data_IF_555905184511
#
_entry.id   IF_555905184511
#
_cell.length_a   1.000
_cell.length_b   1.000
_cell.length_c   1.000
_cell.angle_alpha   90.00
_cell.angle_beta   90.00
_cell.angle_gamma   90.00
#
_symmetry.space_group_name_H-M   'P 1'
#
loop_
_entity.id
_entity.type
_entity.pdbx_description
1 polymer ?
#
# COMPACT_ATOMS: atom_id res chain seq x y z
N UNK A 1 -13.01 1.62 -40.38
CA UNK A 1 -13.95 2.68 -39.68
C UNK A 1 -15.67 2.78 -39.95
N UNK A 2 -16.59 2.05 -39.40
CA UNK A 2 -17.75 2.41 -39.70
C UNK A 2 -18.06 3.88 -40.23
N UNK A 3 -18.96 4.19 -40.85
CA UNK A 3 -19.55 5.69 -41.18
C UNK A 3 -20.35 6.22 -40.04
N UNK A 4 -20.51 7.28 -39.86
CA UNK A 4 -21.25 7.72 -39.22
C UNK A 4 -22.92 7.10 -39.19
N UNK A 5 -23.05 7.50 -40.36
CA UNK A 5 -24.40 6.98 -40.65
C UNK A 5 -24.92 5.76 -39.98
N UNK A 6 -23.90 4.74 -40.21
CA UNK A 6 -24.55 3.06 -40.10
C UNK A 6 -24.54 3.18 -38.66
N UNK A 7 -23.48 3.89 -38.06
CA UNK A 7 -23.51 4.29 -36.44
C UNK A 7 -24.52 4.49 -36.13
N UNK A 8 -25.26 5.85 -36.12
CA UNK A 8 -26.39 6.09 -36.23
C UNK A 8 -27.72 5.29 -36.30
N UNK A 9 -27.55 4.58 -37.47
CA UNK A 9 -28.74 3.51 -37.78
C UNK A 9 -28.89 2.39 -36.34
N UNK A 10 -27.46 1.56 -36.09
CA UNK A 10 -27.40 0.51 -35.34
C UNK A 10 -27.71 1.45 -33.74
N UNK A 11 -27.40 2.46 -33.46
CA UNK A 11 -28.00 2.81 -31.97
C UNK A 11 -29.18 3.32 -32.28
N UNK A 12 -30.15 3.92 -33.27
CA UNK A 12 -31.41 3.86 -33.35
C UNK A 12 -32.17 2.26 -33.18
N UNK A 13 -31.67 1.11 -33.77
CA UNK A 13 -31.78 -0.20 -33.79
C UNK A 13 -31.71 -0.43 -32.22
N UNK A 14 -30.84 -0.75 -31.80
CA UNK A 14 -30.22 -0.66 -30.21
C UNK A 14 -31.53 -0.19 -29.28
N UNK A 15 -31.68 0.93 -29.50
CA UNK A 15 -32.31 1.70 -28.55
C UNK A 15 -33.87 1.09 -29.14
N UNK A 16 -34.23 0.36 -29.94
CA UNK A 16 -35.86 0.13 -30.78
C UNK A 16 -35.65 -1.35 -29.68
N UNK A 17 -34.32 -2.42 -29.45
CA UNK A 17 -34.60 -3.14 -28.77
C UNK A 17 -34.50 -3.32 -27.03
N UNK A 18 -34.48 -1.67 -26.84
CA UNK A 18 -34.83 -1.24 -25.50
C UNK A 18 -33.67 -1.00 -24.42
N UNK A 19 -32.64 -1.20 -25.24
CA UNK A 19 -31.12 -0.71 -24.80
C UNK A 19 -31.16 0.53 -24.45
N UNK A 20 -30.10 0.65 -22.84
CA UNK A 20 -30.14 2.13 -22.84
C UNK A 20 -28.72 3.07 -23.51
N UNK A 21 -28.68 3.74 -23.28
CA UNK A 21 -27.45 4.81 -24.07
C UNK A 21 -26.33 4.34 -23.35
N UNK A 22 -26.06 4.41 -22.17
CA UNK A 22 -24.89 3.79 -21.75
C UNK A 22 -24.47 2.48 -22.00
N UNK A 23 -25.66 1.57 -23.07
CA UNK A 23 -25.30 0.45 -23.35
C UNK A 23 -24.68 0.28 -25.13
N UNK A 24 -25.35 1.36 -25.70
CA UNK A 24 -25.20 1.86 -26.94
C UNK A 24 -24.09 2.14 -26.92
N UNK A 25 -23.30 3.31 -26.32
CA UNK A 25 -22.57 3.51 -26.16
C UNK A 25 -20.80 2.94 -25.79
N UNK A 26 -21.32 2.11 -24.78
CA UNK A 26 -20.20 0.89 -24.93
C UNK A 26 -20.28 -0.23 -25.67
N UNK A 27 -21.06 -0.47 -26.59
CA UNK A 27 -21.09 -1.71 -28.03
C UNK A 27 -20.55 -0.24 -28.98
N UNK A 28 -21.13 0.25 -29.27
CA UNK A 28 -20.69 0.79 -30.64
C UNK A 28 -19.45 2.23 -30.50
N UNK A 29 -18.95 2.45 -28.90
CA UNK A 29 -17.90 2.66 -28.78
C UNK A 29 -17.56 4.37 -29.35
N UNK A 30 -18.89 4.69 -29.18
CA UNK A 30 -19.15 6.48 -29.70
C UNK A 30 -19.11 6.89 -28.22
N UNK A 31 -19.49 8.88 -28.92
CA UNK A 31 -19.78 9.57 -27.38
C UNK A 31 -21.09 9.41 -26.90
N UNK A 32 -21.24 9.92 -25.86
CA UNK A 32 -22.55 10.17 -25.17
C UNK A 32 -23.43 10.88 -25.39
N UNK A 33 -23.03 12.07 -25.79
CA UNK A 33 -23.24 13.18 -26.76
C UNK A 33 -24.01 12.93 -28.19
N UNK A 34 -23.37 11.85 -28.91
CA UNK A 34 -23.34 11.47 -30.27
C UNK A 34 -24.73 10.61 -30.01
N UNK A 35 -24.83 9.38 -29.64
CA UNK A 35 -25.66 8.21 -28.86
C UNK A 35 -27.12 9.34 -28.62
N UNK A 36 -27.22 10.25 -27.23
CA UNK A 36 -28.04 10.72 -26.86
C UNK A 36 -29.06 11.48 -28.39
N UNK A 37 -28.19 11.97 -28.96
CA UNK A 37 -28.68 13.20 -29.97
C UNK A 37 -29.56 11.92 -30.90
N UNK A 38 -28.70 10.86 -31.29
CA UNK A 38 -29.41 10.11 -32.67
C UNK A 38 -30.37 9.23 -32.21
N UNK A 39 -31.05 8.66 -30.96
CA UNK A 39 -31.80 8.03 -30.67
C UNK A 39 -32.87 9.26 -29.73
N UNK A 40 -32.81 10.64 -29.71
CA UNK A 40 -33.81 11.13 -28.90
C UNK A 40 -35.21 10.98 -29.21
N UNK A 41 -35.28 10.73 -30.36
CA UNK A 41 -37.01 10.43 -30.86
C UNK A 41 -37.28 8.99 -30.92
N UNK A 42 -36.48 8.47 -30.49
CA UNK A 42 -36.62 6.79 -30.59
C UNK A 42 -37.68 6.68 -29.20
N UNK A 43 -39.33 6.23 -29.42
CA UNK A 43 -40.34 6.17 -28.46
C UNK A 43 -39.91 5.11 -27.75
N UNK A 44 -40.24 4.50 -26.59
CA UNK A 44 -39.70 3.27 -25.80
C UNK A 44 -41.07 2.70 -25.72
N UNK A 45 -40.94 1.23 -25.68
CA UNK A 45 -42.32 1.09 -24.87
C UNK A 45 -42.50 1.42 -22.84
N UNK A 46 -43.55 1.30 -22.48
CA UNK A 46 -43.96 1.25 -21.11
C UNK A 46 -43.01 -0.05 -20.20
N UNK A 47 -43.06 -1.11 -20.69
CA UNK A 47 -42.39 -1.94 -20.29
C UNK A 47 -40.76 -1.88 -20.43
N UNK A 48 -40.42 -1.31 -21.42
CA UNK A 48 -38.78 -1.24 -22.04
C UNK A 48 -38.25 -0.02 -20.62
N UNK A 49 -38.96 0.98 -20.32
CA UNK A 49 -38.96 1.89 -19.31
C UNK A 49 -38.96 1.13 -18.09
N UNK A 50 -40.28 0.64 -17.31
CA UNK A 50 -39.94 -0.03 -16.18
C UNK A 50 -38.67 -1.06 -16.39
N UNK A 51 -38.05 -1.74 -17.11
CA UNK A 51 -37.39 -2.50 -17.30
C UNK A 51 -35.95 -2.13 -17.10
N UNK A 52 -35.57 -1.21 -17.16
CA UNK A 52 -34.50 -0.32 -17.46
C UNK A 52 -34.60 0.68 -16.00
N UNK A 53 -35.52 1.01 -15.16
CA UNK A 53 -35.44 1.24 -14.05
C UNK A 53 -35.30 0.87 -13.23
N UNK A 54 -35.78 -0.65 -13.22
CA UNK A 54 -35.39 -1.71 -12.40
C UNK A 54 -34.54 -2.26 -12.25
N UNK A 55 -33.77 -2.27 -13.60
CA UNK A 55 -32.35 -3.00 -13.68
C UNK A 55 -31.46 -1.65 -12.95
N UNK A 56 -31.79 -0.39 -12.85
CA UNK A 56 -30.81 0.32 -11.87
C UNK A 56 -31.19 0.31 -10.95
N UNK A 57 -31.83 0.58 -10.29
CA UNK A 57 -32.29 0.31 -9.01
C UNK A 57 -32.16 -0.77 -8.14
N UNK A 58 -32.24 -2.08 -9.39
CA UNK A 58 -30.90 -3.31 -8.88
C UNK A 58 -29.58 -2.84 -8.56
N UNK A 59 -28.97 -2.23 -9.25
CA UNK A 59 -27.61 -1.78 -9.08
C UNK A 59 -27.19 -0.61 -7.93
N UNK A 60 -28.00 0.28 -7.97
CA UNK A 60 -28.15 0.94 -6.93
C UNK A 60 -28.33 0.20 -6.21
N UNK A 61 -29.32 -1.03 -5.07
CA UNK A 61 -29.47 -1.71 -4.32
C UNK A 61 -28.30 -2.38 -4.17
N UNK A 62 -27.59 -2.85 -5.01
CA UNK A 62 -25.86 -4.11 -4.57
C UNK A 62 -25.07 -2.82 -4.22
N UNK A 63 -25.18 -1.71 -4.84
CA UNK A 63 -23.98 -0.82 -4.08
C UNK A 63 -24.11 -0.32 -2.84
N UNK A 64 -25.14 0.08 -2.56
CA UNK A 64 -25.75 0.18 -1.43
C UNK A 64 -25.39 -0.50 -0.41
N UNK A 65 -25.79 -1.93 -0.81
CA UNK A 65 -25.28 -3.02 0.03
C UNK A 65 -23.97 -3.56 0.32
N UNK A 66 -23.00 -3.37 -0.72
CA UNK A 66 -21.53 -3.42 -0.62
C UNK A 66 -21.06 -2.24 0.07
N UNK A 67 -21.70 -1.19 -0.23
CA UNK A 67 -21.17 -0.07 0.45
C UNK A 67 -21.16 -0.02 2.41
N UNK A 68 -22.44 -0.92 3.05
CA UNK A 68 -23.32 -0.87 3.97
C UNK A 68 -21.99 -2.39 4.32
N UNK A 69 -21.78 -3.35 3.82
CA UNK A 69 -21.23 -3.99 4.13
C UNK A 69 -19.76 -4.06 4.62
N UNK A 70 -19.06 -3.09 3.63
CA UNK A 70 -17.35 -2.26 4.17
C UNK A 70 -17.62 -1.76 5.36
N UNK A 71 -18.47 -0.38 5.44
CA UNK A 71 -18.84 0.08 6.52
C UNK A 71 -19.13 -0.63 7.77
N UNK A 72 -19.89 -1.73 7.95
CA UNK A 72 -19.84 -2.19 9.09
C UNK A 72 -18.74 -3.42 9.17
N UNK A 73 -17.95 -3.74 8.35
CA UNK A 73 -16.85 -4.50 8.83
C UNK A 73 -15.73 -3.97 8.82
N UNK A 74 -15.48 -2.35 7.90
CA UNK A 74 -14.56 -1.57 8.77
C UNK A 74 -15.14 -1.37 10.38
N UNK A 75 -15.97 -0.92 10.80
CA UNK A 75 -16.65 -0.45 12.15
C UNK A 75 -15.57 -1.72 12.86
N UNK A 76 -16.56 -2.86 12.42
CA UNK A 76 -16.15 -4.28 13.05
C UNK A 76 -14.10 -4.17 13.55
N UNK A 77 -13.84 -4.76 12.60
CA UNK A 77 -12.56 -4.27 12.14
C UNK A 77 -11.45 -2.98 13.69
N UNK A 78 -12.01 -1.84 13.02
CA UNK A 78 -11.93 -1.05 14.16
C UNK A 78 -12.11 -1.38 15.68
N UNK A 79 -13.41 -1.68 16.13
CA UNK A 79 -13.52 -2.04 17.49
C UNK A 79 -13.01 -3.28 18.44
N UNK A 80 -12.65 -4.31 17.17
CA UNK A 80 -11.54 -5.00 17.41
C UNK A 80 -10.22 -4.69 18.08
N UNK A 81 -9.52 -3.97 17.20
CA UNK A 81 -8.44 -3.22 17.19
C UNK A 81 -8.23 -2.04 18.43
N UNK A 82 -9.52 -1.24 18.90
CA UNK A 82 -9.38 -0.67 19.59
C UNK A 82 -9.39 -0.46 20.95
N UNK A 83 -10.12 -2.36 21.40
CA UNK A 83 -10.54 -3.14 22.07
C UNK A 83 -8.84 -3.61 22.85
N UNK A 84 -8.20 -4.43 21.70
CA UNK A 84 -6.99 -5.43 22.11
C UNK A 84 -5.50 -3.98 21.83
N UNK A 85 -6.10 -2.51 21.66
CA UNK A 85 -4.86 -1.85 21.42
C UNK A 85 -4.60 -1.61 22.78
N UNK A 86 -5.69 -1.62 23.77
CA UNK A 86 -5.17 -1.06 25.29
C UNK A 86 -4.90 -2.51 26.44
N UNK A 87 -4.85 -3.68 25.55
CA UNK A 87 -3.96 -4.96 26.38
C UNK A 87 -2.26 -4.47 26.50
N UNK A 88 -2.06 -3.46 25.22
CA UNK A 88 -0.76 -2.92 25.51
C UNK A 88 -0.81 -1.88 26.27
N UNK A 89 -0.07 -1.82 28.04
CA UNK A 89 -0.07 -1.15 29.04
C UNK A 89 0.45 0.42 28.56
N UNK A 90 -0.43 1.01 29.10
CA UNK A 90 -0.31 2.79 29.40
C UNK A 90 0.88 3.23 29.47
N UNK A 91 2.07 2.02 30.34
CA UNK A 91 2.91 2.84 30.83
C UNK A 91 3.90 2.97 29.33
N UNK A 92 4.51 3.80 29.53
CA UNK A 92 6.11 3.96 28.68
C UNK A 92 6.71 2.61 28.51
N UNK A 93 7.01 2.23 27.03
CA UNK A 93 7.96 1.29 27.03
C UNK A 93 9.68 1.78 26.98
N UNK A 94 9.90 0.89 28.07
CA UNK A 94 11.16 0.96 28.93
C UNK A 94 12.67 0.74 27.63
N UNK A 95 13.86 1.56 27.94
CA UNK A 95 14.76 0.64 26.91
C UNK A 95 14.99 -0.45 27.28
N UNK A 96 14.35 -1.33 28.18
CA UNK A 96 14.37 -2.76 27.81
C UNK A 96 13.81 -3.47 26.70
N UNK A 97 12.57 -2.97 27.16
CA UNK A 97 11.73 -3.65 25.99
C UNK A 97 12.08 -3.26 24.49
N UNK A 98 12.55 -1.63 24.91
CA UNK A 98 13.05 -1.40 22.88
C UNK A 98 13.84 -2.27 22.68
N UNK A 99 15.01 -2.72 23.75
CA UNK A 99 16.12 -3.42 23.42
C UNK A 99 15.65 -4.78 22.64
N UNK A 100 14.38 -5.39 23.15
CA UNK A 100 14.05 -7.13 22.45
C UNK A 100 13.16 -6.06 21.67
N UNK A 101 12.57 -5.72 21.63
CA UNK A 101 11.05 -4.86 20.13
C UNK A 101 12.31 -4.84 19.05
N UNK A 102 13.35 -4.42 19.06
CA UNK A 102 14.54 -3.34 18.11
C UNK A 102 15.04 -4.68 17.76
N UNK A 103 15.57 -5.87 18.96
CA UNK A 103 16.56 -6.75 18.18
C UNK A 103 15.60 -7.95 17.66
N UNK A 104 14.55 -8.25 17.82
CA UNK A 104 13.59 -9.24 17.26
C UNK A 104 12.96 -8.74 16.17
N UNK A 105 12.73 -7.07 15.73
CA UNK A 105 12.69 -6.56 14.30
C UNK A 105 14.02 -6.91 13.35
N UNK A 106 15.06 -6.87 14.28
CA UNK A 106 16.63 -6.89 13.38
C UNK A 106 16.54 -8.64 12.59
N UNK A 107 15.96 -9.13 13.61
CA UNK A 107 16.23 -10.74 13.04
C UNK A 107 15.16 -11.14 12.17
N UNK A 108 14.00 -10.42 11.85
CA UNK A 108 13.17 -10.94 10.87
C UNK A 108 13.31 -10.12 9.75
N UNK A 109 14.35 -8.38 9.26
CA UNK A 109 14.40 -8.17 8.18
C UNK A 109 15.66 -7.20 8.34
N UNK A 110 16.44 -7.50 9.35
CA UNK A 110 17.73 -7.39 9.27
C UNK A 110 18.59 -7.89 8.33
N UNK A 111 20.09 -7.39 7.88
CA UNK A 111 21.15 -8.43 7.64
C UNK A 111 21.68 -9.31 7.84
N UNK A 112 21.46 -10.66 7.39
CA UNK A 112 22.57 -11.91 7.65
C UNK A 112 23.50 -12.10 7.23
N UNK A 113 23.89 -11.73 5.84
CA UNK A 113 25.37 -11.55 5.11
C UNK A 113 26.39 -11.96 6.60
N UNK A 114 26.96 -12.72 6.40
CA UNK A 114 28.60 -12.98 7.19
C UNK A 114 29.15 -12.56 6.43
N UNK A 115 29.26 -12.62 4.88
CA UNK A 115 30.34 -11.89 4.11
C UNK A 115 30.20 -10.45 4.16
N UNK A 116 29.75 -9.85 4.44
CA UNK A 116 29.14 -8.06 4.24
C UNK A 116 28.64 -8.39 5.77
N UNK A 117 29.81 -8.29 6.39
CA UNK A 117 29.21 -7.94 8.30
C UNK A 117 28.90 -5.99 8.09
N UNK A 118 27.80 -6.31 8.05
CA UNK A 118 27.42 -4.55 8.22
C UNK A 118 26.11 -4.39 8.58
N UNK A 119 25.38 -3.51 9.86
CA UNK A 119 24.32 -3.55 10.11
C UNK A 119 23.14 -3.39 8.78
N UNK A 120 22.33 -3.70 8.52
CA UNK A 120 21.37 -3.60 7.46
C UNK A 120 19.83 -3.53 8.22
N UNK A 121 19.06 -2.73 7.93
CA UNK A 121 17.50 -3.58 8.30
C UNK A 121 16.75 -2.53 6.57
N UNK A 122 15.87 -3.52 6.38
CA UNK A 122 15.18 -3.00 5.27
C UNK A 122 13.28 -3.01 5.13
N UNK A 123 12.66 -1.90 5.33
CA UNK A 123 10.97 -2.10 5.26
C UNK A 123 10.71 -1.01 4.65
N UNK A 124 8.99 -1.35 4.20
CA UNK A 124 8.27 -0.24 3.89
C UNK A 124 7.38 0.08 4.73
N UNK A 125 6.78 0.15 5.64
CA UNK A 125 6.22 0.37 6.63
C UNK A 125 6.72 1.20 7.45
N UNK A 126 6.57 2.72 7.52
CA UNK A 126 6.81 3.96 8.38
C UNK A 126 7.32 3.94 9.79
N UNK A 127 6.20 2.80 10.23
CA UNK A 127 5.93 3.01 11.86
C UNK A 127 7.29 1.92 12.12
N UNK A 128 7.51 0.83 11.81
CA UNK A 128 8.67 -0.18 11.70
C UNK A 128 9.20 0.62 11.78
N UNK A 129 10.13 1.67 10.77
CA UNK A 129 11.59 2.62 10.47
C UNK A 129 11.41 3.53 11.94
N UNK A 130 10.46 4.33 11.82
CA UNK A 130 10.57 4.74 13.31
C UNK A 130 10.79 3.82 14.84
N UNK A 131 10.08 3.11 14.89
CA UNK A 131 11.01 1.96 16.05
C UNK A 131 12.47 1.90 15.87
N UNK A 132 12.83 1.38 14.47
CA UNK A 132 14.35 0.81 14.12
C UNK A 132 15.10 1.90 14.78
N UNK A 133 14.39 3.11 14.37
CA UNK A 133 15.71 4.35 14.30
C UNK A 133 15.32 5.17 16.00
N UNK A 134 14.38 4.30 16.82
CA UNK A 134 14.56 4.51 17.85
C UNK A 134 14.94 3.58 18.95
N UNK A 135 15.34 2.54 18.62
CA UNK A 135 15.94 1.93 18.91
C UNK A 135 17.64 2.01 18.61
N UNK A 136 17.95 2.47 16.93
CA UNK A 136 19.30 2.73 16.84
C UNK A 136 19.74 3.59 18.35
N UNK A 137 19.23 5.14 17.90
CA UNK A 137 19.58 6.24 18.52
C UNK A 137 19.73 5.98 20.32
N UNK A 138 18.49 5.09 20.82
CA UNK A 138 18.29 5.17 22.17
C UNK A 138 18.67 4.09 22.37
N UNK A 139 18.63 3.18 22.04
CA UNK A 139 19.94 1.81 23.02
C UNK A 139 20.88 1.31 22.29
N UNK A 140 21.15 1.76 21.02
CA UNK A 140 22.60 1.26 20.35
C UNK A 140 23.35 2.57 20.58
N UNK A 141 22.72 3.46 20.99
CA UNK A 141 23.22 5.10 20.80
C UNK A 141 24.43 5.05 19.81
N UNK A 142 23.74 5.09 18.43
CA UNK A 142 24.04 5.29 17.44
C UNK A 142 24.37 7.18 17.05
N UNK A 143 25.17 7.22 16.60
CA UNK A 143 25.47 9.06 16.46
C UNK A 143 25.11 9.44 14.98
N UNK A 144 24.29 10.47 14.98
CA UNK A 144 23.39 10.75 13.45
C UNK A 144 24.39 10.54 12.45
N UNK A 145 25.32 11.42 12.33
CA UNK A 145 26.42 11.23 11.25
C UNK A 145 26.53 9.50 10.46
N UNK A 146 26.43 8.58 11.06
CA UNK A 146 26.74 7.44 10.74
C UNK A 146 25.48 6.41 10.02
N UNK A 147 24.25 6.91 10.44
CA UNK A 147 23.52 6.66 10.04
C UNK A 147 23.74 6.68 7.89
N UNK A 148 23.03 6.07 7.18
CA UNK A 148 22.93 5.65 5.60
C UNK A 148 21.40 5.43 5.17
N UNK A 149 20.99 5.57 4.37
CA UNK A 149 19.76 5.26 3.49
C UNK A 149 19.86 4.84 2.58
N UNK A 150 18.78 4.13 1.93
CA UNK A 150 19.15 4.03 0.38
C UNK A 150 17.62 3.60 0.52
N UNK A 151 16.95 3.79 -0.85
CA UNK A 151 15.56 3.60 -1.40
C UNK A 151 15.31 2.30 -2.54
N UNK A 152 14.73 0.91 -2.30
CA UNK A 152 14.30 0.65 -3.78
C UNK A 152 12.88 1.16 -4.20
N UNK A 153 13.00 1.68 -5.12
CA UNK A 153 12.07 2.75 -6.03
C UNK A 153 11.47 1.95 -7.33
N UNK A 154 10.13 1.73 -7.14
CA UNK A 154 9.56 1.45 -8.68
C UNK A 154 9.52 2.68 -9.80
N UNK A 155 10.40 1.91 -10.74
CA UNK A 155 10.61 2.61 -11.83
C UNK A 155 10.03 3.72 -12.27
N UNK A 156 8.51 3.99 -12.37
CA UNK A 156 7.69 5.11 -12.42
C UNK A 156 7.56 5.81 -11.43
N UNK A 157 7.63 5.71 -10.29
CA UNK A 157 7.21 6.93 -9.38
C UNK A 157 8.57 8.17 -9.31
N UNK A 158 8.41 8.95 -8.43
CA UNK A 158 9.38 9.94 -7.74
C UNK A 158 10.32 9.97 -6.89
N UNK A 159 11.51 9.99 -7.47
CA UNK A 159 12.59 9.92 -6.30
C UNK A 159 12.97 10.67 -5.23
N UNK A 160 12.59 12.15 -5.73
CA UNK A 160 12.73 13.09 -5.04
C UNK A 160 11.72 13.23 -3.54
N UNK A 161 10.39 12.52 -4.08
CA UNK A 161 8.90 12.53 -3.38
C UNK A 161 9.65 11.32 -2.61
N UNK A 162 9.72 10.25 -2.62
CA UNK A 162 10.40 9.47 -2.01
C UNK A 162 11.57 9.75 -1.29
N UNK A 163 12.35 10.21 -1.54
CA UNK A 163 13.76 10.84 -0.54
C UNK A 163 13.38 11.49 0.56
N UNK A 164 12.53 12.69 0.16
CA UNK A 164 11.46 13.68 1.06
C UNK A 164 10.68 13.11 1.61
N UNK A 165 9.84 12.02 1.87
CA UNK A 165 8.91 11.22 2.75
C UNK A 165 9.89 10.48 3.68
N UNK A 166 11.08 9.88 2.92
CA UNK A 166 11.68 8.53 4.13
C UNK A 166 12.58 9.63 5.26
N UNK A 167 13.22 10.63 4.17
CA UNK A 167 13.77 11.73 5.40
C UNK A 167 12.97 12.69 6.52
N UNK A 168 11.59 12.28 6.62
CA UNK A 168 10.86 13.28 7.31
C UNK A 168 10.42 11.72 8.46
N UNK A 169 10.60 10.55 7.61
CA UNK A 169 9.76 9.85 8.62
C UNK A 169 11.21 9.01 9.52
N UNK A 170 12.41 8.93 8.93
CA UNK A 170 13.57 8.36 9.87
C UNK A 170 14.34 9.28 10.30
N UNK A 171 14.34 11.24 9.72
CA UNK A 171 15.27 11.67 10.57
C UNK A 171 16.84 11.87 9.78
N UNK A 172 16.93 11.10 8.99
CA UNK A 172 18.24 10.97 8.40
C UNK A 172 18.25 11.90 6.81
N UNK A 173 19.12 12.99 7.32
CA UNK A 173 19.21 13.69 6.17
C UNK A 173 19.72 13.54 4.55
N UNK A 174 19.15 14.32 3.76
CA UNK A 174 19.45 13.80 2.42
C UNK A 174 20.90 13.83 1.53
N UNK A 175 21.82 14.11 2.47
CA UNK A 175 23.07 14.32 2.27
C UNK A 175 23.41 12.35 2.73
N UNK A 176 23.17 11.87 3.68
CA UNK A 176 23.40 10.48 3.91
C UNK A 176 22.40 9.42 3.22
N UNK A 177 21.95 9.79 2.15
CA UNK A 177 21.24 8.71 1.29
C UNK A 177 22.04 8.12 -0.23
N UNK A 178 22.24 7.14 -0.02
CA UNK A 178 23.04 6.14 -1.13
C UNK A 178 21.65 7.27 -2.46
N UNK A 179 22.12 6.90 -3.83
CA UNK A 179 21.72 6.92 -4.42
C UNK A 179 20.15 5.95 -4.91
N UNK A 180 19.00 6.42 -4.65
CA UNK A 180 17.88 5.91 -5.08
C UNK A 180 18.21 4.72 -6.46
N UNK A 181 17.85 3.42 -5.48
CA UNK A 181 17.36 2.43 -7.33
C UNK A 181 16.36 2.34 -7.78
N UNK A 182 15.95 2.67 -9.12
CA UNK A 182 14.74 2.41 -9.62
C UNK A 182 14.80 0.76 -10.05
N UNK A 183 13.91 0.11 -9.88
CA UNK A 183 13.49 -1.42 -9.81
C UNK A 183 12.33 -1.30 -11.10
N UNK A 184 12.64 -1.91 -11.78
CA UNK A 184 11.43 -3.04 -12.66
C UNK A 184 10.52 -3.91 -12.38
N UNK A 185 9.92 -3.78 -11.73
CA UNK A 185 8.82 -4.72 -11.50
C UNK A 185 8.72 -5.83 -12.01
N UNK A 186 9.11 -6.62 -12.85
CA UNK A 186 8.66 -7.67 -13.96
C UNK A 186 7.39 -8.44 -13.36
N UNK A 187 7.21 -8.70 -11.87
CA UNK A 187 6.06 -9.23 -11.45
C UNK A 187 5.07 -8.42 -11.48
N UNK A 188 4.51 -7.44 -10.77
CA UNK A 188 3.71 -6.30 -11.05
C UNK A 188 2.94 -6.14 -12.19
N UNK A 189 3.62 -6.35 -13.25
CA UNK A 189 2.89 -5.80 -14.57
C UNK A 189 2.46 -3.97 -14.62
N UNK A 190 3.06 -3.24 -13.68
CA UNK A 190 2.58 -2.02 -13.16
C UNK A 190 1.15 -1.81 -13.27
N UNK A 191 0.23 -2.68 -12.56
CA UNK A 191 -1.05 -2.46 -12.37
C UNK A 191 -1.16 -1.95 -11.17
N UNK A 192 -0.22 -2.00 -10.30
CA UNK A 192 -0.63 -1.80 -8.89
C UNK A 192 1.06 -0.88 -7.70
N UNK A 193 0.54 0.17 -7.36
CA UNK A 193 0.93 1.17 -6.37
C UNK A 193 1.24 0.61 -5.20
N UNK A 194 1.34 -0.28 -4.45
CA UNK A 194 1.16 -0.89 -2.94
C UNK A 194 2.25 -0.08 -2.22
N UNK A 195 2.93 0.40 -3.26
CA UNK A 195 4.25 1.06 -2.50
C UNK A 195 4.93 2.47 -2.61
N UNK A 196 3.75 3.47 -2.43
CA UNK A 196 4.40 5.04 -3.34
C UNK A 196 5.48 5.39 -3.08
N UNK A 197 6.54 4.80 -2.18
CA UNK A 197 7.84 5.77 -2.07
C UNK A 197 8.66 4.60 -1.93
N UNK A 198 8.12 3.26 -2.19
CA UNK A 198 9.32 2.02 -2.30
C UNK A 198 9.91 1.56 -0.75
N UNK A 199 10.45 1.00 -1.01
CA UNK A 199 11.31 0.17 0.49
C UNK A 199 12.21 1.22 0.63
N UNK A 200 12.59 1.58 2.16
CA UNK A 200 13.46 1.72 2.66
C UNK A 200 14.76 1.31 3.77
N UNK A 201 15.67 1.72 3.20
CA UNK A 201 16.62 0.89 4.41
C UNK A 201 17.51 1.53 5.29
N UNK A 202 17.76 1.55 6.02
CA UNK A 202 18.53 1.98 7.18
C UNK A 202 19.91 1.00 7.51
N UNK A 203 21.24 1.38 6.71
CA UNK A 203 22.00 1.13 6.49
C UNK A 203 23.70 1.85 7.99
N UNK A 204 24.44 1.13 8.51
CA UNK A 204 25.18 1.18 9.66
C UNK A 204 26.45 0.35 9.27
N UNK A 205 27.06 1.21 8.49
CA UNK A 205 28.66 0.37 8.12
C UNK A 205 29.61 0.24 9.81
N UNK A 206 29.18 -1.23 10.30
CA UNK A 206 29.62 -1.68 11.52
C UNK A 206 29.42 -2.90 11.48
N UNK A 207 30.89 -3.64 11.76
CA UNK A 207 30.91 -5.21 12.03
C UNK A 207 30.28 -5.52 13.67
N UNK A 208 31.02 -4.18 14.40
CA UNK A 208 30.84 -4.26 15.80
C UNK A 208 29.44 -4.47 16.40
N UNK A 209 28.11 -3.80 15.68
CA UNK A 209 27.09 -3.46 15.64
C UNK A 209 25.60 -4.89 15.20
N UNK A 210 26.55 -5.52 13.69
CA UNK A 210 25.89 -6.35 13.63
C UNK A 210 26.38 -7.75 14.38
N UNK A 211 27.13 -8.26 15.09
CA UNK A 211 27.48 -8.75 16.07
C UNK A 211 27.01 -8.94 17.03
N UNK A 212 26.87 -7.39 17.66
CA UNK A 212 26.05 -6.91 18.92
C UNK A 212 24.66 -7.96 18.46
N UNK A 213 24.01 -7.57 17.28
CA UNK A 213 22.57 -7.74 16.79
C UNK A 213 23.00 -9.46 16.94
N UNK A 214 23.74 -10.14 16.52
CA UNK A 214 23.80 -11.54 16.67
C UNK A 214 23.30 -12.27 18.01
N UNK A 215 24.70 -11.55 18.56
CA UNK A 215 24.46 -11.83 20.38
C UNK A 215 23.39 -11.34 20.96
N UNK A 216 22.67 -10.31 20.52
CA UNK A 216 21.54 -10.49 21.38
C UNK A 216 20.19 -11.16 21.00
N UNK A 217 20.60 -11.98 19.52
CA UNK A 217 19.47 -12.40 19.48
C UNK A 217 19.66 -14.01 20.18
N UNK A 218 20.71 -14.50 20.21
CA UNK A 218 21.28 -15.92 20.63
C UNK A 218 20.73 -15.41 22.03
N UNK A 219 21.32 -14.57 23.54
CA UNK A 219 20.57 -14.55 24.26
C UNK A 219 19.20 -14.37 24.31
N UNK A 220 18.14 -14.02 23.61
CA UNK A 220 16.87 -13.91 23.54
C UNK A 220 16.56 -15.01 23.67
N UNK A 221 17.04 -16.05 22.31
CA UNK A 221 16.57 -17.32 21.99
C UNK A 221 17.02 -18.48 23.18
N UNK A 222 18.02 -17.78 23.67
CA UNK A 222 18.35 -19.19 24.97
C UNK A 222 17.72 -18.54 25.91
N UNK A 223 17.30 -17.89 26.57
CA UNK A 223 16.13 -17.17 27.30
C UNK A 223 14.85 -17.80 27.52
N UNK A 224 14.41 -17.52 26.12
CA UNK A 224 13.20 -18.12 25.91
C UNK A 224 13.43 -19.57 25.95
N UNK A 225 14.25 -20.56 25.37
CA UNK A 225 14.00 -21.96 25.75
C UNK A 225 14.14 -22.48 27.06
N UNK A 226 15.03 -21.83 27.67
CA UNK A 226 15.78 -21.83 29.36
C UNK A 226 14.11 -21.50 30.07
N UNK A 227 13.47 -20.82 29.67
CA UNK A 227 12.45 -20.60 30.54
C UNK A 227 11.09 -21.11 30.07
N UNK A 228 10.99 -21.44 28.71
CA UNK A 228 9.32 -21.80 28.43
C UNK A 228 9.24 -23.15 28.07
N UNK A 229 10.38 -23.88 27.84
CA UNK A 229 10.93 -25.61 27.26
C UNK A 229 11.14 -26.17 28.89
#
# INVERSE_FOLDING_TARGET
MMTKEKERVQARHLRHKGFSLNQIVATLKISKSSASTWVRDVKMTKKQHTFLRHKAHLKEVIVKRVETRLKNENARRRSIMDVHKKDISAKALDLETLKILGTALYWAEGGKSQKNRSFGFWNSDPKMVRVMMAFLKNVCKIPDKRFRAHINLHAHLDAGAAEKYWSAISGIPLSQFYKTTKVISKSSKNTRDTLPYGTFSIQIPSTDLFLKMLAWIEAITEKVATQYN
#
